data_IF_278675070647
#
_entry.id   IF_278675070647
#
_cell.length_a   1.000
_cell.length_b   1.000
_cell.length_c   1.000
_cell.angle_alpha   90.00
_cell.angle_beta   90.00
_cell.angle_gamma   90.00
#
_symmetry.space_group_name_H-M   'P 1'
#
loop_
_entity.id
_entity.type
_entity.pdbx_description
1 polymer ?
#
# COMPACT_ATOMS: atom_id res chain seq x y z
N UNK A 1 28.32 16.32 -7.80
CA UNK A 1 27.95 16.72 -8.43
C UNK A 1 26.36 15.62 -9.43
N UNK A 2 25.82 15.28 -8.91
CA UNK A 2 24.53 14.30 -9.39
C UNK A 2 24.04 14.42 -10.94
N UNK A 3 24.33 14.33 -11.62
CA UNK A 3 23.49 14.68 -12.97
C UNK A 3 21.97 15.14 -13.24
N UNK A 4 21.28 16.39 -13.46
CA UNK A 4 20.05 16.32 -13.16
C UNK A 4 19.03 14.92 -14.29
N UNK A 5 19.90 14.46 -15.25
CA UNK A 5 18.74 12.89 -15.81
C UNK A 5 18.97 12.05 -14.78
N UNK A 6 19.46 11.84 -13.54
CA UNK A 6 19.28 10.92 -12.94
C UNK A 6 18.56 11.51 -11.83
N UNK A 7 18.08 12.99 -11.38
CA UNK A 7 17.10 13.59 -10.59
C UNK A 7 15.81 13.05 -11.03
N UNK A 8 15.62 13.13 -12.44
CA UNK A 8 14.18 12.96 -12.97
C UNK A 8 14.06 11.53 -13.41
N UNK A 9 15.06 10.45 -13.58
CA UNK A 9 14.74 9.06 -13.76
C UNK A 9 14.24 8.65 -12.10
N UNK A 10 15.07 9.01 -11.14
CA UNK A 10 14.81 8.78 -10.11
C UNK A 10 13.15 9.13 -9.45
N UNK A 11 12.59 10.34 -10.13
CA UNK A 11 11.33 10.65 -9.45
C UNK A 11 10.25 10.20 -10.31
N UNK A 12 10.58 9.56 -11.45
CA UNK A 12 9.57 8.75 -12.64
C UNK A 12 9.52 7.08 -11.88
N UNK A 13 10.43 6.71 -11.77
CA UNK A 13 10.70 5.18 -10.72
C UNK A 13 9.83 5.52 -9.35
N UNK A 14 9.44 6.11 -8.56
CA UNK A 14 8.55 6.08 -7.49
C UNK A 14 7.43 6.70 -7.79
N UNK A 15 7.34 7.47 -8.91
CA UNK A 15 5.75 7.55 -9.12
C UNK A 15 4.76 6.35 -9.55
N UNK A 16 6.10 5.82 -10.71
CA UNK A 16 5.57 4.12 -11.27
C UNK A 16 5.35 3.34 -10.00
N UNK A 17 6.15 3.42 -8.76
CA UNK A 17 5.71 2.60 -7.43
C UNK A 17 4.77 2.45 -6.98
N UNK A 18 4.26 4.54 -6.66
CA UNK A 18 3.23 4.67 -6.18
C UNK A 18 2.23 4.45 -6.42
N UNK A 19 1.86 5.07 -7.84
CA UNK A 19 0.74 3.86 -8.58
C UNK A 19 0.52 2.51 -8.92
N UNK A 20 1.67 1.61 -8.41
CA UNK A 20 1.63 0.60 -8.66
C UNK A 20 0.92 -0.37 -7.06
N UNK A 21 1.65 0.31 -6.03
CA UNK A 21 1.50 -0.18 -4.78
C UNK A 21 0.24 0.25 -4.53
N UNK A 22 -1.00 1.45 -4.93
CA UNK A 22 -2.05 1.67 -4.96
C UNK A 22 -2.98 1.24 -5.67
N UNK A 23 -2.85 0.78 -6.61
CA UNK A 23 -3.82 0.04 -7.51
C UNK A 23 -3.61 -1.66 -6.80
N UNK A 24 -2.29 -2.13 -6.71
CA UNK A 24 -2.06 -3.49 -5.59
C UNK A 24 -2.89 -3.66 -4.39
N UNK A 25 -2.45 -2.32 -3.48
CA UNK A 25 -3.89 -2.51 -2.09
C UNK A 25 -5.29 -2.02 -2.27
N UNK A 26 -5.59 -1.04 -3.41
CA UNK A 26 -6.94 -0.78 -4.30
C UNK A 26 -7.48 -2.39 -4.33
N UNK A 27 -6.90 -2.85 -5.16
CA UNK A 27 -7.08 -4.45 -5.24
C UNK A 27 -7.10 -5.32 -4.14
N UNK A 28 -6.35 -5.72 -3.04
CA UNK A 28 -6.36 -6.21 -2.34
C UNK A 28 -7.38 -5.58 -0.75
N UNK A 29 -7.86 -4.49 -1.03
CA UNK A 29 -8.75 -4.08 -0.13
C UNK A 29 -10.21 -4.44 -0.51
N UNK A 30 -10.32 -4.07 -1.88
CA UNK A 30 -11.70 -4.34 -2.57
C UNK A 30 -12.31 -5.46 -2.12
N UNK A 31 -10.97 -6.63 -2.73
CA UNK A 31 -11.33 -8.26 -2.84
C UNK A 31 -11.43 -8.70 -0.97
N UNK A 32 -10.54 -8.11 -0.51
CA UNK A 32 -11.39 -8.27 1.21
C UNK A 32 -12.78 -7.96 1.62
N UNK A 33 -13.14 -6.52 1.11
CA UNK A 33 -14.36 -6.12 1.18
C UNK A 33 -15.71 -6.97 0.75
N UNK A 34 -15.77 -7.24 -0.45
CA UNK A 34 -15.88 -8.23 -1.62
C UNK A 34 -16.52 -10.09 -0.65
N UNK A 35 -15.14 -10.13 0.06
CA UNK A 35 -15.43 -11.31 0.74
C UNK A 35 -16.04 -11.02 1.78
N UNK A 36 -16.07 -10.00 2.68
CA UNK A 36 -16.83 -9.68 3.86
C UNK A 36 -18.23 -9.27 3.24
N UNK A 37 -18.52 -9.26 1.75
CA UNK A 37 -20.17 -9.05 1.23
C UNK A 37 -20.68 -7.79 1.60
N UNK A 38 -19.71 -7.07 1.75
CA UNK A 38 -19.52 -5.36 2.28
C UNK A 38 -20.50 -5.01 0.75
N UNK A 39 -21.21 -3.80 0.76
CA UNK A 39 -21.96 -2.86 -0.18
C UNK A 39 -20.53 -2.04 -1.28
N UNK A 40 -21.64 -1.30 -2.23
CA UNK A 40 -20.34 -0.89 -3.12
C UNK A 40 -19.37 0.30 -2.75
N UNK A 41 -20.31 0.85 -1.78
CA UNK A 41 -19.80 1.92 -0.82
C UNK A 41 -18.23 1.31 0.25
N UNK A 42 -18.68 0.36 0.98
CA UNK A 42 -17.80 -0.53 1.78
C UNK A 42 -16.55 -1.04 1.00
N UNK A 43 -16.93 -1.85 -0.14
CA UNK A 43 -15.50 -2.28 -1.27
C UNK A 43 -15.07 -0.97 -1.34
N UNK A 44 -15.78 0.41 -1.92
CA UNK A 44 -15.02 1.49 -2.24
C UNK A 44 -13.89 2.23 -0.89
N UNK A 45 -14.54 2.65 0.11
CA UNK A 45 -13.49 2.75 1.21
C UNK A 45 -12.50 1.92 2.06
N UNK A 46 -12.78 0.29 1.93
CA UNK A 46 -11.68 -0.06 2.08
C UNK A 46 -11.41 -0.58 1.18
N UNK A 47 -10.95 -0.59 -0.16
CA UNK A 47 -10.02 -0.32 -1.16
C UNK A 47 -9.23 1.25 -0.78
N UNK A 48 -9.81 2.31 -0.71
CA UNK A 48 -8.75 3.46 0.03
C UNK A 48 -8.35 3.45 0.82
N UNK A 49 -8.88 3.12 1.55
CA UNK A 49 -8.18 2.87 3.42
C UNK A 49 -6.69 1.81 2.92
N UNK A 50 -7.10 1.01 2.14
CA UNK A 50 -5.52 -0.04 1.90
C UNK A 50 -4.53 1.00 1.45
N UNK A 51 -5.43 1.63 0.44
CA UNK A 51 -4.44 2.12 -0.65
C UNK A 51 -3.77 3.08 0.31
N UNK A 52 -4.39 4.40 0.42
CA UNK A 52 -3.69 5.27 1.34
C UNK A 52 -3.83 5.19 2.86
N UNK A 53 -3.85 4.30 3.31
CA UNK A 53 -3.79 4.44 4.98
C UNK A 53 -2.46 4.30 5.69
N UNK A 54 -1.21 3.48 4.80
CA UNK A 54 0.07 3.68 5.04
C UNK A 54 0.99 4.68 5.17
N UNK A 55 0.55 5.86 4.10
CA UNK A 55 1.01 6.87 3.73
C UNK A 55 0.24 7.92 4.80
N UNK A 56 -1.10 7.73 5.11
CA UNK A 56 -1.65 8.63 5.92
C UNK A 56 -0.92 8.52 7.34
N UNK A 57 -0.81 7.02 7.85
CA UNK A 57 0.11 6.90 9.06
C UNK A 57 1.02 7.34 8.93
N UNK A 58 2.07 7.35 8.01
CA UNK A 58 3.26 7.87 7.47
C UNK A 58 3.48 9.32 8.13
N UNK A 59 3.01 10.24 7.30
CA UNK A 59 2.33 11.83 7.17
C UNK A 59 2.14 12.24 8.43
N UNK A 60 1.30 11.62 9.39
CA UNK A 60 0.61 11.83 10.78
C UNK A 60 2.01 11.90 11.53
N UNK A 61 2.54 10.20 11.49
CA UNK A 61 4.21 10.39 12.23
C UNK A 61 4.96 11.56 11.96
N UNK A 62 5.43 11.50 10.71
CA UNK A 62 6.24 12.21 10.65
C UNK A 62 5.98 13.88 10.81
N UNK A 63 4.92 14.35 11.33
CA UNK A 63 4.04 15.23 11.66
C UNK A 63 3.89 16.04 10.17
N UNK A 64 3.87 15.75 9.03
CA UNK A 64 3.63 16.52 7.93
C UNK A 64 1.90 16.81 7.64
N UNK A 65 1.97 18.07 7.50
CA UNK A 65 0.61 18.63 7.34
C UNK A 65 0.43 20.27 6.40
N UNK A 66 -0.93 19.75 5.51
CA UNK A 66 -1.42 18.60 4.90
C UNK A 66 -1.41 17.54 4.92
N UNK A 67 -1.73 16.20 5.23
CA UNK A 67 -1.09 15.31 4.75
C UNK A 67 -0.92 15.22 3.41
N UNK A 68 -0.32 14.27 2.25
CA UNK A 68 0.01 14.34 1.40
C UNK A 68 -0.86 13.80 0.14
N UNK A 69 -1.99 12.84 1.03
CA UNK A 69 -3.12 12.22 0.62
C UNK A 69 -4.53 13.75 0.32
N UNK A 70 -4.21 14.44 1.09
CA UNK A 70 -5.54 15.77 0.60
C UNK A 70 -4.73 17.04 -0.45
N UNK A 71 -3.64 16.62 0.05
CA UNK A 71 -2.37 18.03 -1.12
C UNK A 71 -3.27 17.28 -2.74
N UNK A 72 -2.64 16.03 -2.71
CA UNK A 72 -2.50 15.22 -3.98
C UNK A 72 -3.75 14.37 -3.81
N UNK A 73 -5.26 14.08 -4.49
CA UNK A 73 -6.33 13.47 -4.87
C UNK A 73 -5.70 12.10 -5.61
N UNK A 74 -4.67 12.43 -6.69
CA UNK A 74 -5.00 11.41 -7.96
C UNK A 74 -4.74 9.81 -7.25
N UNK A 75 -3.78 9.44 -6.19
CA UNK A 75 -4.41 7.75 -5.11
C UNK A 75 -5.13 8.06 -4.68
N UNK A 76 -6.06 9.00 -4.39
CA UNK A 76 -7.69 8.55 -3.99
C UNK A 76 -8.49 8.45 -5.32
N UNK A 77 -8.72 9.30 -6.23
CA UNK A 77 -8.74 8.34 -7.53
C UNK A 77 -8.57 7.54 -8.21
N UNK A 78 -7.41 6.95 -8.28
CA UNK A 78 -7.09 5.70 -8.52
C UNK A 78 -7.60 4.93 -7.83
N UNK A 79 -7.17 4.89 -6.72
CA UNK A 79 -7.80 3.66 -5.39
C UNK A 79 -9.28 3.35 -5.29
N UNK A 80 -9.84 4.68 -5.85
CA UNK A 80 -11.22 4.59 -5.77
C UNK A 80 -12.12 3.36 -6.99
N UNK A 81 -11.65 3.85 -8.23
CA UNK A 81 -11.75 3.58 -9.63
C UNK A 81 -11.31 2.31 -9.54
N UNK A 82 -10.51 1.57 -8.99
CA UNK A 82 -10.18 0.29 -9.41
C UNK A 82 -10.62 -0.15 -8.05
N UNK A 83 -11.41 0.01 -7.02
CA UNK A 83 -12.02 -0.73 -5.96
C UNK A 83 -13.67 -0.91 -6.48
N UNK A 84 -13.98 0.26 -7.42
CA UNK A 84 -15.21 0.13 -7.91
C UNK A 84 -15.32 -0.55 -9.29
N UNK A 85 -14.45 -0.90 -10.07
CA UNK A 85 -13.58 -1.49 -11.00
C UNK A 85 -14.30 -3.01 -10.82
N UNK A 86 -13.56 -3.41 -9.85
CA UNK A 86 -13.61 -4.64 -9.29
C UNK A 86 -15.07 -4.89 -8.95
N UNK A 87 -15.43 -4.42 -7.73
CA UNK A 87 -16.66 -4.59 -7.56
C UNK A 87 -17.99 -4.41 -8.69
N UNK A 88 -17.90 -4.24 -9.71
CA UNK A 88 -18.97 -3.88 -10.89
C UNK A 88 -18.26 -5.78 -11.73
N UNK A 89 -16.89 -5.94 -12.02
CA UNK A 89 -16.34 -7.16 -12.64
C UNK A 89 -17.11 -8.34 -11.84
N UNK A 90 -17.02 -8.41 -10.32
CA UNK A 90 -17.80 -9.58 -9.10
C UNK A 90 -19.07 -9.27 -9.26
N UNK A 91 -20.06 -8.26 -9.24
CA UNK A 91 -21.38 -7.92 -9.45
C UNK A 91 -21.90 -8.13 -10.68
N UNK A 92 -21.06 -8.58 -11.91
CA UNK A 92 -21.40 -9.12 -13.02
C UNK A 92 -21.56 -10.68 -13.30
N UNK A 93 -20.32 -11.04 -12.82
CA UNK A 93 -19.85 -12.57 -12.79
C UNK A 93 -20.93 -13.20 -11.54
N UNK A 94 -21.81 -12.87 -10.89
CA UNK A 94 -22.60 -13.01 -9.99
C UNK A 94 -22.31 -14.84 -9.74
N UNK A 95 -20.61 -15.01 -9.22
CA UNK A 95 -20.65 -16.49 -8.73
C UNK A 95 -19.68 -16.39 -7.61
N UNK A 96 -21.01 -16.56 -6.42
CA UNK A 96 -20.84 -16.13 -5.12
C UNK A 96 -19.31 -17.58 -4.66
N UNK A 97 -19.11 -18.52 -5.24
CA UNK A 97 -17.83 -19.32 -5.11
C UNK A 97 -16.92 -18.66 -5.52
N UNK A 98 -16.48 -17.72 -6.18
CA UNK A 98 -15.09 -17.33 -6.30
C UNK A 98 -14.48 -16.74 -5.31
N UNK A 99 -14.81 -16.88 -4.42
CA UNK A 99 -14.18 -15.73 -3.33
C UNK A 99 -13.34 -17.31 -2.16
N UNK A 100 -14.18 -18.47 -2.45
CA UNK A 100 -13.52 -19.86 -1.94
C UNK A 100 -12.74 -20.39 -2.55
N UNK A 101 -12.30 -19.70 -4.03
CA UNK A 101 -11.50 -20.58 -5.03
C UNK A 101 -9.92 -20.24 -4.66
N UNK A 102 -8.91 -20.79 -4.76
CA UNK A 102 -7.68 -20.77 -4.31
C UNK A 102 -7.21 -19.76 -5.02
N UNK A 103 -7.43 -19.85 -6.50
CA UNK A 103 -7.07 -18.49 -7.07
C UNK A 103 -7.12 -17.37 -6.27
N UNK A 104 -7.95 -16.86 -5.53
CA UNK A 104 -8.80 -15.75 -5.09
C UNK A 104 -7.66 -14.94 -3.89
N UNK A 105 -7.67 -15.92 -3.00
CA UNK A 105 -6.51 -16.11 -1.72
C UNK A 105 -5.21 -15.89 -2.36
N UNK A 106 -5.03 -16.24 -3.34
CA UNK A 106 -3.64 -16.39 -4.45
C UNK A 106 -3.54 -14.88 -4.87
N UNK A 107 -4.66 -14.32 -5.61
CA UNK A 107 -4.32 -13.24 -6.41
C UNK A 107 -4.43 -12.33 -4.48
N UNK A 108 -4.94 -12.08 -3.72
CA UNK A 108 -4.89 -11.14 -2.69
C UNK A 108 -3.79 -11.19 -1.84
N UNK A 109 -2.53 -12.43 -1.95
CA UNK A 109 -1.47 -12.64 -0.89
C UNK A 109 -0.51 -11.92 -2.68
N UNK A 110 -0.59 -12.33 -3.32
CA UNK A 110 0.07 -10.97 -4.63
C UNK A 110 0.11 -9.58 -4.85
N UNK A 111 -1.06 -9.38 -4.49
CA UNK A 111 -1.27 -7.93 -4.85
C UNK A 111 -0.99 -7.58 -3.31
N UNK A 112 -1.31 -8.17 -2.29
CA UNK A 112 -0.36 -7.36 -0.66
C UNK A 112 1.43 -7.38 -0.90
N UNK A 113 1.72 -8.45 -1.36
CA UNK A 113 3.29 -8.52 -1.82
C UNK A 113 3.65 -7.46 -2.32
N UNK A 114 2.98 -7.29 -3.77
CA UNK A 114 3.40 -5.99 -4.46
C UNK A 114 3.13 -4.73 -3.94
N UNK A 115 1.92 -4.63 -3.04
CA UNK A 115 1.89 -2.93 -2.51
C UNK A 115 2.77 -2.74 -1.05
N UNK A 116 2.80 -4.10 -0.04
CA UNK A 116 4.25 -3.94 0.13
C UNK A 116 5.51 -3.54 0.01
N UNK A 117 5.98 -4.89 -0.92
CA UNK A 117 7.02 -4.21 -1.68
C UNK A 117 7.60 -2.62 -2.00
N UNK A 118 6.26 -2.33 -3.02
CA UNK A 118 6.51 -0.81 -3.56
C UNK A 118 6.39 0.35 -2.04
N UNK A 119 5.92 0.11 -1.51
CA UNK A 119 5.72 0.84 0.13
C UNK A 119 6.35 1.05 0.64
N UNK A 120 7.33 -0.08 0.80
CA UNK A 120 8.62 -0.10 1.55
C UNK A 120 9.61 1.07 0.88
N UNK A 121 9.85 1.06 -0.29
CA UNK A 121 10.57 1.50 -0.71
C UNK A 121 9.96 3.66 -1.21
N UNK A 122 9.12 3.66 -1.69
CA UNK A 122 8.03 4.99 -1.46
C UNK A 122 8.21 5.59 -0.18
N UNK A 123 8.09 4.88 1.29
CA UNK A 123 8.33 5.23 2.68
C UNK A 123 9.90 5.48 3.15
N UNK A 124 10.22 4.82 2.56
CA UNK A 124 11.54 4.99 3.12
C UNK A 124 12.06 6.78 2.23
N UNK A 125 12.12 6.18 0.77
CA UNK A 125 12.23 7.94 0.13
C UNK A 125 11.58 9.05 0.38
N UNK A 126 10.54 8.64 0.54
CA UNK A 126 9.74 10.25 1.42
C UNK A 126 10.22 10.59 2.73
N UNK A 127 10.66 9.39 3.66
CA UNK A 127 11.01 9.83 4.68
C UNK A 127 13.10 10.66 5.10
N UNK A 128 13.72 9.98 3.70
CA UNK A 128 15.01 10.37 3.80
C UNK A 128 14.68 12.00 2.92
N UNK A 129 14.10 12.48 2.11
CA UNK A 129 13.57 13.67 1.67
C UNK A 129 13.02 14.32 2.89
N UNK A 130 12.62 14.20 3.46
CA UNK A 130 11.97 15.19 4.67
C UNK A 130 13.36 15.36 5.79
N UNK A 131 14.48 14.36 6.03
CA UNK A 131 15.20 14.61 7.01
C UNK A 131 16.26 15.35 6.06
N UNK A 132 16.28 15.23 4.67
CA UNK A 132 16.92 16.57 4.06
C UNK A 132 16.38 17.84 3.74
N UNK A 133 15.23 17.64 4.33
CA UNK A 133 14.38 19.16 4.79
C UNK A 133 14.60 19.60 5.97
N UNK A 134 15.40 18.96 6.94
CA UNK A 134 15.30 19.79 8.30
C UNK A 134 14.64 18.90 9.31
N UNK A 135 13.86 17.82 9.23
CA UNK A 135 13.50 16.90 9.70
C UNK A 135 14.86 15.93 10.56
N UNK A 136 15.15 15.64 12.33
CA UNK A 136 16.35 15.00 12.43
C UNK A 136 15.85 13.84 12.88
N UNK A 137 16.21 12.99 12.16
CA UNK A 137 16.36 11.49 12.47
C UNK A 137 17.85 10.82 12.28
N UNK A 138 17.34 9.26 12.11
CA UNK A 138 18.81 8.57 11.87
C UNK A 138 18.31 7.14 11.10
N UNK A 139 18.76 6.63 10.87
CA UNK A 139 18.47 4.80 9.78
C UNK A 139 17.97 3.97 10.47
N UNK A 140 17.16 4.01 11.91
CA UNK A 140 15.82 3.42 12.50
C UNK A 140 14.85 4.23 12.17
N UNK A 141 14.33 5.34 12.04
CA UNK A 141 13.13 6.29 11.25
C UNK A 141 12.98 5.97 9.95
N UNK A 142 14.22 5.89 9.56
CA UNK A 142 13.44 5.57 8.29
C UNK A 142 13.09 4.04 8.17
N UNK A 143 14.07 3.19 8.43
CA UNK A 143 13.31 1.38 8.37
C UNK A 143 11.92 1.66 8.78
N UNK A 144 12.11 2.62 10.45
CA UNK A 144 10.33 2.02 10.42
C UNK A 144 9.35 3.01 9.84
N UNK A 145 9.83 3.66 9.56
CA UNK A 145 8.49 4.76 8.47
C UNK A 145 8.16 4.37 7.26
N UNK A 146 9.48 3.20 6.22
CA UNK A 146 9.06 2.79 5.61
C UNK A 146 8.25 0.97 5.77
N UNK A 147 8.34 0.41 6.92
CA UNK A 147 7.92 -0.29 7.68
C UNK A 147 6.20 0.17 7.73
N UNK A 148 6.38 1.28 8.85
CA UNK A 148 4.93 1.56 8.77
C UNK A 148 4.01 1.56 7.40
N UNK A 149 4.58 2.59 6.82
CA UNK A 149 3.70 3.26 4.83
C UNK A 149 3.60 1.71 4.50
N UNK A 150 4.31 0.95 4.53
CA UNK A 150 4.07 -0.75 3.79
C UNK A 150 2.92 -1.38 4.26
N UNK A 151 3.22 -1.76 6.03
CA UNK A 151 2.34 -2.82 6.63
C UNK A 151 0.82 -2.17 7.04
N UNK A 152 0.60 -0.45 7.10
CA UNK A 152 -0.08 0.27 7.81
C UNK A 152 -1.36 -0.08 6.92
N UNK A 153 -1.58 0.18 5.59
CA UNK A 153 -2.71 -0.26 4.66
C UNK A 153 -3.39 -1.69 5.08
N UNK A 154 -2.18 -2.74 5.10
CA UNK A 154 -2.88 -3.89 5.18
C UNK A 154 -3.33 -4.61 6.67
N UNK A 155 -2.52 -3.39 7.45
CA UNK A 155 -2.91 -3.75 8.85
C UNK A 155 -4.59 -3.05 9.45
N UNK A 156 -4.38 -1.85 8.10
CA UNK A 156 -5.95 -1.03 8.73
C UNK A 156 -7.30 -1.80 8.01
N UNK A 157 -6.71 -2.49 6.66
CA UNK A 157 -7.51 -3.03 5.66
C UNK A 157 -7.95 -4.38 6.45
N UNK A 158 -7.55 -4.49 7.37
CA UNK A 158 -7.69 -6.56 8.27
C UNK A 158 -8.31 -5.82 9.67
N UNK A 159 -8.28 -4.70 9.99
CA UNK A 159 -8.88 -4.11 11.34
C UNK A 159 -10.37 -3.90 10.98
N UNK A 160 -10.31 -2.93 9.46
CA UNK A 160 -12.33 -2.74 9.69
C UNK A 160 -12.38 -4.18 8.97
N UNK A 161 -11.84 -5.18 8.28
CA UNK A 161 -12.32 -5.75 7.62
C UNK A 161 -12.83 -7.15 8.98
N UNK A 162 -12.62 -6.25 10.44
CA UNK A 162 -13.08 -7.34 11.89
C UNK A 162 -12.07 -8.70 11.74
N UNK A 163 -10.56 -8.56 11.14
CA UNK A 163 -10.02 -9.82 10.79
C UNK A 163 -8.32 -9.90 11.93
N UNK A 164 -8.03 -11.13 11.91
CA UNK A 164 -6.51 -10.25 12.97
C UNK A 164 -5.68 -9.92 11.51
N UNK A 165 -4.81 -9.33 11.90
CA UNK A 165 -4.01 -8.46 10.21
C UNK A 165 -2.85 -9.14 10.11
N UNK A 166 -3.06 -10.15 8.86
CA UNK A 166 -1.75 -10.77 8.73
C UNK A 166 -0.53 -11.19 8.43
N UNK A 167 0.21 -9.42 8.95
CA UNK A 167 1.22 -9.47 9.60
C UNK A 167 1.67 -10.71 10.79
N UNK A 168 0.68 -10.27 11.54
CA UNK A 168 0.79 -11.29 12.79
C UNK A 168 0.60 -12.94 12.50
N UNK A 169 -0.02 -13.05 11.54
CA UNK A 169 -0.16 -14.48 11.05
C UNK A 169 0.76 -15.28 10.65
N UNK A 170 1.17 -16.26 11.36
CA UNK A 170 2.38 -16.97 11.05
C UNK A 170 2.51 -17.62 9.48
N UNK A 171 1.61 -17.37 8.36
CA UNK A 171 1.30 -18.10 7.50
C UNK A 171 1.15 -16.99 6.13
N UNK A 172 1.77 -16.35 6.68
CA UNK A 172 1.88 -14.84 5.07
C UNK A 172 3.19 -14.99 4.58
N UNK A 173 3.10 -15.35 3.27
CA UNK A 173 3.92 -14.82 1.71
C UNK A 173 3.93 -13.76 1.97
N UNK A 174 3.18 -12.69 2.45
CA UNK A 174 3.49 -11.38 1.95
C UNK A 174 4.83 -11.07 3.08
N UNK A 175 5.00 -11.11 4.34
CA UNK A 175 5.68 -11.13 4.94
C UNK A 175 7.72 -11.39 4.63
N UNK A 176 7.70 -12.88 4.06
CA UNK A 176 8.74 -13.24 3.21
C UNK A 176 8.93 -12.28 1.93
N UNK A 177 8.15 -11.87 1.20
CA UNK A 177 8.33 -10.73 0.16
C UNK A 177 8.77 -9.45 0.54
N UNK A 178 8.30 -8.87 1.56
CA UNK A 178 8.43 -8.31 2.44
C UNK A 178 10.07 -7.73 3.15
N UNK A 179 10.14 -8.75 3.75
CA UNK A 179 11.61 -8.99 4.11
C UNK A 179 12.69 -8.81 3.12
N UNK A 180 12.48 -9.76 1.94
CA UNK A 180 13.31 -9.40 0.68
C UNK A 180 13.53 -8.19 0.05
N UNK A 181 11.76 -7.58 -0.19
CA UNK A 181 12.22 -5.90 -0.40
C UNK A 181 13.64 -5.25 0.51
N UNK A 182 13.16 -5.54 1.74
CA UNK A 182 13.70 -4.49 2.97
C UNK A 182 15.10 -4.93 2.55
N UNK A 183 15.60 -6.02 2.67
CA UNK A 183 16.79 -6.78 1.90
C UNK A 183 17.14 -5.82 0.89
N UNK A 184 16.72 -6.10 -0.13
CA UNK A 184 17.17 -4.99 -1.48
C UNK A 184 17.55 -4.03 -1.07
N UNK A 185 16.49 -3.15 -0.42
CA UNK A 185 17.15 -1.65 -0.19
C UNK A 185 18.09 -1.72 0.84
N UNK A 186 18.49 -2.36 1.88
CA UNK A 186 19.18 -2.03 1.84
C UNK A 186 20.85 -2.42 1.64
N UNK A 187 21.19 -3.25 0.37
CA UNK A 187 22.05 -4.15 -0.08
C UNK A 187 22.37 -2.77 -1.01
N UNK A 188 21.65 -2.06 -1.85
CA UNK A 188 21.69 -0.84 -2.83
C UNK A 188 21.73 0.36 -1.70
N UNK A 189 21.96 0.76 -0.44
CA UNK A 189 21.78 1.74 0.28
C UNK A 189 23.37 2.08 0.90
#
# INVERSE_FOLDING_TARGET
MIPKGYYYMFNTVFIILEIVGTIAFAISGAMTAINRRLDALGVIILGVVTACGGGLLRDIMLGVFPQSLFIDSLYVIISASTSLLLFIVFYIIKDDSLTEKKWYNDLLTITDAIGLGAFVVVGADVTISKMAEGLNGNVFLIVFMATITAVGGGMLRDIFAAKVPNIFCNKSISTWYFLSAFKFFFAFS
#
